data_IF_604779731183
#
_entry.id   IF_604779731183
#
_cell.length_a   1.000
_cell.length_b   1.000
_cell.length_c   1.000
_cell.angle_alpha   90.00
_cell.angle_beta   90.00
_cell.angle_gamma   90.00
#
_symmetry.space_group_name_H-M   'P 1'
#
loop_
_entity.id
_entity.type
_entity.pdbx_description
1 polymer ?
#
# COMPACT_ATOMS: atom_id res chain seq x y z
N UNK A 1 9.20 13.28 -10.86
CA UNK A 1 10.51 13.26 -11.35
C UNK A 1 10.80 13.00 -9.71
N UNK A 2 12.00 12.07 -9.57
CA UNK A 2 13.16 11.63 -8.87
C UNK A 2 14.17 12.34 -9.04
N UNK A 3 15.35 13.17 -8.18
CA UNK A 3 16.04 14.23 -8.21
C UNK A 3 17.40 13.06 -7.86
N UNK A 4 17.50 12.08 -7.80
CA UNK A 4 18.92 11.35 -7.31
C UNK A 4 19.56 11.52 -6.17
N UNK A 5 18.85 12.39 -5.44
CA UNK A 5 19.70 12.73 -4.20
C UNK A 5 20.61 11.73 -3.11
N UNK A 6 20.10 10.58 -3.43
CA UNK A 6 20.54 9.63 -2.50
C UNK A 6 19.27 8.62 -2.20
N UNK A 7 19.54 7.86 -0.74
CA UNK A 7 18.36 6.46 -0.72
C UNK A 7 17.98 6.86 0.83
N UNK A 8 16.28 6.56 0.57
CA UNK A 8 15.56 6.67 1.25
C UNK A 8 15.04 5.42 1.89
N UNK A 9 14.33 5.40 3.42
CA UNK A 9 13.24 4.83 3.77
C UNK A 9 11.73 5.21 3.70
N UNK A 10 11.27 4.62 2.70
CA UNK A 10 9.72 5.16 2.96
C UNK A 10 8.75 3.92 2.42
N UNK A 11 7.55 3.89 2.43
CA UNK A 11 6.48 2.95 2.31
C UNK A 11 6.27 2.86 0.77
N UNK A 12 5.96 1.56 0.92
CA UNK A 12 6.23 0.90 -0.53
C UNK A 12 5.16 1.35 -1.55
N UNK A 13 3.56 1.15 -0.70
CA UNK A 13 2.59 2.02 -1.54
C UNK A 13 2.95 3.60 -2.17
N UNK A 14 4.03 4.22 -1.86
CA UNK A 14 4.32 5.67 -2.17
C UNK A 14 4.99 5.68 -3.10
N UNK A 15 5.98 4.74 -3.39
CA UNK A 15 6.63 4.54 -4.35
C UNK A 15 6.77 3.33 -5.45
N UNK A 16 5.47 2.41 -5.30
CA UNK A 16 5.24 1.21 -6.03
C UNK A 16 5.35 1.36 -7.36
N UNK A 17 4.64 2.37 -8.40
CA UNK A 17 4.76 2.91 -9.60
C UNK A 17 6.91 2.97 -10.13
N UNK A 18 7.50 3.53 -8.98
CA UNK A 18 8.88 3.77 -9.07
C UNK A 18 9.74 2.38 -8.93
N UNK A 19 9.01 1.49 -8.31
CA UNK A 19 9.72 0.34 -8.15
C UNK A 19 9.35 -0.74 -9.24
N UNK A 20 7.99 -0.42 -10.12
CA UNK A 20 7.62 -1.40 -11.31
C UNK A 20 8.07 -1.01 -12.48
N UNK A 21 8.43 0.50 -12.59
CA UNK A 21 8.72 0.91 -13.97
C UNK A 21 11.00 0.75 -13.64
N UNK A 22 11.10 0.41 -12.74
CA UNK A 22 12.64 0.33 -12.49
C UNK A 22 13.57 2.02 -12.04
N UNK A 23 12.33 2.63 -12.27
CA UNK A 23 12.78 4.32 -12.05
C UNK A 23 13.79 4.67 -10.29
N UNK A 24 13.33 3.25 -10.11
CA UNK A 24 13.81 2.97 -8.07
C UNK A 24 14.14 1.43 -7.97
N UNK A 25 15.31 1.34 -7.34
CA UNK A 25 15.75 -0.23 -6.91
C UNK A 25 15.53 -0.39 -5.27
N UNK A 26 15.28 -1.06 -5.44
CA UNK A 26 15.56 -1.54 -3.85
C UNK A 26 16.90 -1.99 -3.16
N UNK A 27 17.68 -1.65 -2.02
CA UNK A 27 19.18 -1.57 -1.99
C UNK A 27 19.00 -2.28 -0.88
N UNK A 28 18.52 -2.51 -0.01
CA UNK A 28 18.66 -3.52 1.34
C UNK A 28 17.46 -4.44 1.56
N UNK A 29 17.28 -5.54 0.84
CA UNK A 29 16.53 -6.06 0.70
C UNK A 29 15.69 -7.42 2.28
N UNK A 30 16.85 -7.28 3.09
CA UNK A 30 16.92 -7.71 4.50
C UNK A 30 16.37 -6.35 5.54
N UNK A 31 16.64 -5.57 5.02
CA UNK A 31 16.18 -4.07 6.17
C UNK A 31 14.61 -3.82 6.05
N UNK A 32 13.70 -3.77 6.84
CA UNK A 32 12.69 -3.68 6.33
C UNK A 32 12.22 -3.21 7.99
N UNK A 33 10.83 -2.13 7.99
CA UNK A 33 10.34 -2.23 9.44
C UNK A 33 8.57 -2.62 8.33
N UNK A 34 7.69 -3.33 9.65
CA UNK A 34 6.47 -3.48 9.23
C UNK A 34 5.74 -1.86 9.74
N UNK A 35 5.17 -1.57 8.57
CA UNK A 35 4.36 -0.12 8.94
C UNK A 35 3.10 -0.53 9.54
N UNK A 36 2.68 -2.03 9.72
CA UNK A 36 1.54 -2.07 10.48
C UNK A 36 0.68 -2.05 9.05
N UNK A 37 -0.80 -2.40 9.65
CA UNK A 37 -1.79 -2.51 8.74
C UNK A 37 -2.78 -1.27 8.16
N UNK A 38 -2.87 -1.36 6.86
CA UNK A 38 -3.75 -0.24 6.39
C UNK A 38 -5.07 0.05 6.98
N UNK A 39 -5.74 0.68 7.61
CA UNK A 39 -6.97 0.45 8.18
C UNK A 39 -8.44 1.11 7.59
N UNK A 40 -9.64 0.81 7.44
CA UNK A 40 -10.46 1.59 7.41
C UNK A 40 -11.24 1.80 8.64
N UNK A 41 -11.32 3.14 8.68
CA UNK A 41 -12.18 3.15 10.24
C UNK A 41 -13.68 4.04 9.60
N UNK A 42 -14.79 4.01 10.47
CA UNK A 42 -15.86 4.11 9.75
C UNK A 42 -16.99 3.96 11.53
N UNK A 43 -17.40 5.13 11.62
CA UNK A 43 -18.60 5.54 12.77
C UNK A 43 -19.14 4.50 13.84
N UNK A 44 -19.38 3.61 12.87
CA UNK A 44 -20.75 2.07 13.80
C UNK A 44 -20.10 0.69 12.89
N UNK A 45 -20.28 -0.23 13.05
CA UNK A 45 -20.48 -1.46 12.23
C UNK A 45 -22.24 -1.73 12.14
N UNK A 46 -22.73 -0.89 13.31
CA UNK A 46 -24.75 -1.19 13.42
C UNK A 46 -24.90 -0.36 12.42
N UNK A 47 -25.92 -0.56 11.55
CA UNK A 47 -27.02 0.45 10.62
C UNK A 47 -26.65 1.34 9.54
N UNK A 48 -25.05 0.58 9.01
CA UNK A 48 -23.77 1.45 8.45
C UNK A 48 -25.04 1.64 7.35
N UNK A 49 -25.20 2.73 6.99
CA UNK A 49 -25.21 3.79 5.34
C UNK A 49 -25.26 2.65 4.45
N UNK A 50 -26.28 2.58 3.38
CA UNK A 50 -25.65 2.19 2.09
C UNK A 50 -24.76 2.58 1.26
N UNK A 51 -24.41 3.55 1.34
CA UNK A 51 -23.47 4.18 0.36
C UNK A 51 -22.35 4.24 1.32
N UNK A 52 -21.62 4.27 2.83
CA UNK A 52 -21.00 3.79 2.94
C UNK A 52 -20.41 2.24 3.03
N UNK A 53 -21.12 1.38 3.06
CA UNK A 53 -20.90 -0.16 2.64
C UNK A 53 -20.73 -0.09 1.59
N UNK A 54 -21.29 0.63 0.71
CA UNK A 54 -20.74 0.19 -0.91
C UNK A 54 -19.48 0.47 -1.29
N UNK A 55 -18.96 1.92 -0.58
CA UNK A 55 -17.42 2.40 -0.83
C UNK A 55 -16.64 1.45 -0.01
N UNK A 56 -17.18 0.46 1.35
CA UNK A 56 -16.59 -0.29 1.94
C UNK A 56 -15.74 -1.47 0.73
N UNK A 57 -16.88 -2.13 0.31
CA UNK A 57 -16.71 -3.18 -0.81
C UNK A 57 -16.32 -3.26 -2.41
N UNK A 58 -16.49 -2.09 -2.34
CA UNK A 58 -15.34 -1.08 -3.51
C UNK A 58 -13.92 -1.32 -3.38
N UNK A 59 -13.43 -0.53 -2.35
CA UNK A 59 -12.27 -0.06 -1.85
C UNK A 59 -11.52 -2.13 -1.36
N UNK A 60 -12.00 -2.69 -0.72
CA UNK A 60 -11.58 -4.60 -0.49
C UNK A 60 -11.55 -4.80 -2.19
N UNK A 61 -12.66 -4.89 -2.96
CA UNK A 61 -12.62 -5.57 -4.00
C UNK A 61 -11.36 -4.99 -5.03
N UNK A 62 -10.83 -3.82 -5.06
CA UNK A 62 -9.83 -3.11 -5.75
C UNK A 62 -8.67 -3.86 -4.97
N UNK A 63 -8.57 -4.07 -3.81
CA UNK A 63 -7.27 -4.04 -3.04
C UNK A 63 -6.95 -5.93 -3.32
N UNK A 64 -8.16 -6.40 -3.65
CA UNK A 64 -7.90 -7.87 -4.13
C UNK A 64 -7.49 -8.09 -5.22
N UNK A 65 -8.08 -7.39 -6.26
CA UNK A 65 -8.11 -7.38 -7.79
C UNK A 65 -6.84 -7.04 -7.90
N UNK A 66 -5.68 -5.50 -7.77
CA UNK A 66 -4.65 -5.22 -7.92
C UNK A 66 -3.75 -6.18 -7.03
N UNK A 67 -4.16 -6.75 -5.80
CA UNK A 67 -3.18 -7.72 -5.07
C UNK A 67 -2.37 -7.04 -4.17
N UNK A 68 -2.84 -6.06 -4.03
CA UNK A 68 -2.28 -4.74 -3.15
C UNK A 68 -1.40 -5.34 -1.75
N UNK A 69 -1.84 -6.09 -0.80
CA UNK A 69 -1.68 -6.88 0.20
C UNK A 69 0.23 -7.54 -0.31
N UNK A 70 0.00 -8.19 -1.42
CA UNK A 70 1.18 -8.73 -1.82
C UNK A 70 1.86 -7.27 -2.26
N UNK A 71 1.52 -6.35 -3.20
CA UNK A 71 2.30 -5.84 -3.84
C UNK A 71 3.08 -4.37 -3.13
N UNK A 72 1.98 -4.38 -1.71
CA UNK A 72 2.47 -3.58 -0.77
C UNK A 72 4.03 -4.63 0.20
N UNK A 73 3.89 -5.65 0.12
CA UNK A 73 4.76 -6.42 1.13
C UNK A 73 6.30 -6.14 0.77
N UNK A 74 6.60 -5.32 2.19
CA UNK A 74 7.86 -4.83 2.29
C UNK A 74 8.64 -5.57 2.45
N UNK A 75 8.95 -7.16 2.67
CA UNK A 75 9.51 -8.41 2.91
C UNK A 75 9.57 -9.05 1.60
N UNK A 76 9.13 -8.77 0.12
CA UNK A 76 9.74 -9.79 -0.85
C UNK A 76 10.61 -9.45 -1.46
N UNK A 77 12.06 -10.12 -1.51
CA UNK A 77 12.70 -9.85 -1.73
C UNK A 77 14.22 -10.93 -1.31
#
# INVERSE_FOLDING_TARGET
MQLGLGMAMVAVPDILAGLESAELVRVLPRWWADAGAISLYYASRHLLPAKTRFFIDFLIEAFKREDYARRFAGNLG
#
